data_IF_627489412088
#
_entry.id   IF_627489412088
#
_cell.length_a   1.000
_cell.length_b   1.000
_cell.length_c   1.000
_cell.angle_alpha   90.00
_cell.angle_beta   90.00
_cell.angle_gamma   90.00
#
_symmetry.space_group_name_H-M   'P 1'
#
loop_
_entity.id
_entity.type
_entity.pdbx_description
1 polymer ?
#
# COMPACT_ATOMS: atom_id res chain seq x y z
N UNK A 1 19.86 0.69 -1.67
CA UNK A 1 20.76 0.78 -3.61
C UNK A 1 19.65 -0.63 -3.28
N UNK A 2 19.22 -0.74 -4.74
CA UNK A 2 18.33 -1.84 -5.25
C UNK A 2 19.17 -2.82 -5.71
N UNK A 3 19.68 -4.11 -5.20
CA UNK A 3 19.97 -5.41 -5.71
C UNK A 3 21.02 -5.42 -6.90
N UNK A 4 21.84 -5.48 -7.29
CA UNK A 4 22.27 -5.70 -8.99
C UNK A 4 21.57 -7.13 -9.30
N UNK A 5 20.66 -6.72 -10.47
CA UNK A 5 20.20 -7.47 -11.51
C UNK A 5 18.63 -7.92 -11.41
N UNK A 6 17.91 -6.44 -10.51
CA UNK A 6 16.62 -6.27 -10.32
C UNK A 6 16.15 -4.57 -11.29
N UNK A 7 15.06 -4.23 -12.11
CA UNK A 7 14.48 -3.30 -12.17
C UNK A 7 14.75 -2.38 -11.65
N UNK A 8 14.90 -0.58 -11.98
CA UNK A 8 14.87 0.31 -10.93
C UNK A 8 13.64 0.79 -11.14
N UNK A 9 12.60 0.00 -10.72
CA UNK A 9 11.04 0.68 -10.83
C UNK A 9 10.57 1.01 -9.15
N UNK A 10 9.07 1.44 -9.95
CA UNK A 10 8.40 1.58 -8.58
C UNK A 10 8.59 0.56 -7.46
N UNK A 11 8.33 -0.90 -7.78
CA UNK A 11 8.02 -1.92 -6.91
C UNK A 11 9.55 -1.96 -6.27
N UNK A 12 10.69 -2.18 -6.90
CA UNK A 12 11.71 -1.99 -6.31
C UNK A 12 11.80 -1.22 -5.30
N UNK A 13 12.03 0.25 -5.66
CA UNK A 13 12.17 0.93 -4.98
C UNK A 13 11.33 1.02 -3.86
N UNK A 14 9.57 1.12 -3.79
CA UNK A 14 9.35 0.68 -2.44
C UNK A 14 9.85 -0.69 -1.72
N UNK A 15 10.02 -1.26 -2.27
CA UNK A 15 10.68 -2.67 -1.60
C UNK A 15 11.70 -2.47 -0.18
N UNK A 16 12.77 -1.57 -1.45
CA UNK A 16 13.76 -0.67 -0.71
C UNK A 16 14.16 -0.27 0.63
N UNK A 17 13.05 0.71 0.31
CA UNK A 17 12.54 1.49 1.08
C UNK A 17 11.58 0.61 2.72
N UNK A 18 10.57 -0.17 2.32
CA UNK A 18 9.77 -1.33 3.44
C UNK A 18 11.05 -1.69 4.24
N UNK A 19 12.17 -2.48 3.14
CA UNK A 19 13.41 -2.82 4.18
C UNK A 19 14.32 -2.07 4.80
N UNK A 20 14.60 -0.79 4.48
CA UNK A 20 15.31 0.34 5.56
C UNK A 20 14.29 0.79 6.62
N UNK A 21 13.04 0.89 6.47
CA UNK A 21 11.61 1.12 7.66
C UNK A 21 11.61 -0.03 8.41
N UNK A 22 12.01 -1.36 7.71
CA UNK A 22 11.91 -2.55 8.93
C UNK A 22 13.62 -2.61 9.73
N UNK A 23 14.63 -1.90 9.04
CA UNK A 23 15.84 -1.85 9.57
C UNK A 23 16.03 -0.76 10.83
N UNK A 24 15.88 0.30 10.32
CA UNK A 24 15.87 1.74 10.81
C UNK A 24 14.34 2.17 10.91
N UNK A 25 14.61 2.26 12.00
CA UNK A 25 13.32 2.77 13.06
C UNK A 25 12.62 4.16 13.01
N UNK A 26 12.93 4.75 11.52
CA UNK A 26 12.30 5.89 10.87
C UNK A 26 10.98 6.06 10.30
N UNK A 27 10.60 7.36 10.26
CA UNK A 27 8.82 7.67 10.00
C UNK A 27 9.18 7.31 8.22
N UNK A 28 8.08 6.82 7.85
CA UNK A 28 8.23 6.17 6.31
C UNK A 28 7.93 7.01 5.43
N UNK A 29 7.47 8.43 6.05
CA UNK A 29 7.23 9.20 5.14
C UNK A 29 9.05 10.13 4.42
N UNK A 30 9.65 10.35 6.04
CA UNK A 30 10.85 10.55 6.06
C UNK A 30 12.22 9.91 4.73
N UNK A 31 11.67 8.41 4.71
CA UNK A 31 12.40 7.43 3.86
C UNK A 31 11.99 8.04 2.88
N UNK A 32 10.31 8.02 2.19
CA UNK A 32 10.01 8.01 0.75
C UNK A 32 10.51 9.76 0.22
N UNK A 33 10.75 10.75 1.06
CA UNK A 33 11.14 11.79 0.60
C UNK A 33 12.92 12.00 0.39
N UNK A 34 13.52 10.86 1.28
CA UNK A 34 14.53 10.51 0.81
C UNK A 34 15.64 9.39 -0.22
N UNK A 35 14.00 9.09 -0.85
CA UNK A 35 14.14 8.12 -1.84
C UNK A 35 14.34 9.00 -3.56
N UNK A 36 15.19 8.62 -4.57
CA UNK A 36 15.83 9.23 -5.74
C UNK A 36 14.26 9.10 -6.72
N UNK A 37 12.77 8.38 -6.40
CA UNK A 37 11.39 8.75 -7.04
C UNK A 37 11.09 9.81 -7.29
N UNK A 38 10.90 10.34 -8.26
CA UNK A 38 10.13 11.26 -8.84
C UNK A 38 8.25 11.54 -8.38
N UNK A 39 7.78 10.34 -8.56
CA UNK A 39 6.44 10.94 -8.32
C UNK A 39 6.33 10.22 -6.92
N UNK A 40 6.36 11.22 -5.83
CA UNK A 40 6.71 10.47 -3.93
C UNK A 40 5.09 10.53 -3.65
N UNK A 41 4.21 10.63 -4.22
CA UNK A 41 2.42 10.16 -3.78
C UNK A 41 2.41 9.17 -4.19
N UNK A 42 2.65 8.69 -5.61
CA UNK A 42 2.70 7.41 -5.77
C UNK A 42 3.39 6.33 -5.09
N UNK A 43 4.69 6.81 -5.17
CA UNK A 43 5.11 5.70 -4.06
C UNK A 43 4.82 5.39 -2.36
N UNK A 44 4.48 6.60 -1.97
CA UNK A 44 4.01 6.50 -0.99
C UNK A 44 2.51 6.01 -0.61
N UNK A 45 1.46 6.01 -1.46
CA UNK A 45 0.42 5.51 -1.77
C UNK A 45 0.51 3.87 -1.52
N UNK A 46 1.60 3.46 -2.73
CA UNK A 46 1.94 1.97 -2.97
C UNK A 46 2.76 1.16 -1.75
N UNK A 47 3.45 1.83 -0.74
CA UNK A 47 4.33 2.17 -0.03
C UNK A 47 2.67 1.55 1.55
N UNK A 48 2.06 2.79 1.83
CA UNK A 48 1.32 2.16 3.10
C UNK A 48 0.26 1.27 2.26
N UNK A 49 -0.09 1.20 1.17
CA UNK A 49 -0.73 -0.08 0.87
C UNK A 49 -0.14 -1.61 0.92
N UNK A 50 0.90 -1.30 0.95
CA UNK A 50 1.65 -2.75 1.19
C UNK A 50 1.98 -2.96 2.26
N UNK A 51 1.86 -1.90 2.59
CA UNK A 51 1.84 -2.27 4.77
C UNK A 51 0.48 -2.73 5.21
N UNK A 52 0.06 -1.87 4.46
CA UNK A 52 -1.47 -2.13 4.96
C UNK A 52 -2.25 -3.77 5.13
N UNK A 53 -1.31 -4.45 4.11
CA UNK A 53 -1.77 -5.98 3.75
C UNK A 53 -0.50 -6.70 4.33
N UNK A 54 0.42 -5.90 5.07
CA UNK A 54 1.88 -6.90 4.96
C UNK A 54 1.32 -8.68 5.65
N UNK A 55 0.88 -8.47 6.76
CA UNK A 55 0.17 -10.04 7.40
C UNK A 55 -0.42 -10.88 6.78
N UNK A 56 -1.32 -10.40 6.00
CA UNK A 56 -1.40 -11.01 5.15
C UNK A 56 -0.51 -11.60 3.62
N UNK A 57 0.25 -10.86 3.30
CA UNK A 57 1.13 -11.01 1.84
C UNK A 57 2.16 -11.84 2.81
N UNK A 58 2.61 -11.82 4.22
CA UNK A 58 3.63 -12.54 5.11
C UNK A 58 3.09 -13.62 4.77
N UNK A 59 1.61 -13.82 5.12
CA UNK A 59 1.31 -15.15 5.17
C UNK A 59 1.36 -16.34 4.06
N UNK A 60 1.26 -15.64 2.77
CA UNK A 60 1.34 -16.11 1.24
C UNK A 60 2.73 -16.31 0.74
N UNK A 61 3.85 -15.28 1.44
CA UNK A 61 5.14 -15.45 1.05
C UNK A 61 5.36 -17.35 1.73
N UNK A 62 5.21 -17.15 3.00
CA UNK A 62 5.62 -18.16 3.65
C UNK A 62 4.86 -19.70 3.04
N UNK A 63 4.05 -19.82 2.80
CA UNK A 63 2.83 -20.88 1.90
C UNK A 63 3.52 -21.10 0.34
N UNK A 64 4.04 -20.04 -0.22
CA UNK A 64 3.90 -20.06 -1.38
C UNK A 64 6.08 -20.68 -1.86
N UNK A 65 6.63 -20.58 -0.56
CA UNK A 65 8.08 -21.27 -0.34
C UNK A 65 8.70 -20.51 -2.35
N UNK A 66 8.77 -19.44 -2.12
CA UNK A 66 9.75 -18.78 -3.47
C UNK A 66 11.02 -19.49 -3.22
N UNK A 67 11.07 -20.48 -4.17
CA UNK A 67 12.68 -21.04 -4.56
C UNK A 67 13.48 -20.64 -5.69
N UNK A 68 13.77 -19.41 -5.32
CA UNK A 68 14.90 -19.07 -6.35
C UNK A 68 16.44 -18.89 -6.13
N UNK A 69 16.96 -19.36 -7.03
CA UNK A 69 18.54 -19.39 -6.60
C UNK A 69 19.09 -17.88 -5.99
N UNK A 70 18.15 -16.57 -6.48
CA UNK A 70 18.30 -15.50 -6.10
C UNK A 70 16.81 -14.93 -5.98
N UNK A 71 16.29 -15.16 -4.42
CA UNK A 71 15.03 -13.91 -4.32
C UNK A 71 15.52 -13.15 -4.57
N UNK A 72 14.13 -11.80 -4.80
CA UNK A 72 14.32 -10.37 -4.16
C UNK A 72 14.33 -10.41 -3.02
N UNK A 73 14.27 -9.01 -2.41
CA UNK A 73 14.27 -8.55 -1.20
C UNK A 73 13.03 -8.80 -0.34
N UNK A 74 12.71 -8.86 0.84
CA UNK A 74 11.59 -9.29 1.69
C UNK A 74 10.55 -8.42 0.88
N UNK A 75 10.90 -6.52 1.27
CA UNK A 75 9.58 -5.46 1.19
C UNK A 75 9.82 -5.61 -0.52
N UNK A 76 10.67 -6.00 -0.91
CA UNK A 76 10.36 -6.08 -3.22
C UNK A 76 9.03 -7.71 -2.97
N UNK A 77 9.39 -8.63 -2.56
CA UNK A 77 8.07 -9.69 -2.25
C UNK A 77 6.82 -9.32 -2.20
N UNK A 78 6.91 -8.21 -0.91
CA UNK A 78 5.83 -7.55 -0.71
C UNK A 78 5.13 -7.00 -1.55
N UNK A 79 5.81 -5.83 -2.00
CA UNK A 79 5.08 -5.29 -3.23
C UNK A 79 5.02 -5.89 -4.48
N UNK A 80 5.18 -6.64 -4.73
CA UNK A 80 4.86 -7.47 -5.88
C UNK A 80 3.78 -8.04 -5.83
N UNK A 81 3.72 -8.57 -4.31
CA UNK A 81 2.65 -9.67 -4.55
C UNK A 81 1.32 -8.51 -4.20
N UNK A 82 1.75 -7.55 -3.41
CA UNK A 82 0.82 -6.10 -3.28
C UNK A 82 0.30 -5.88 -4.49
N UNK A 83 1.01 -5.76 -5.80
CA UNK A 83 0.82 -5.00 -6.97
C UNK A 83 -0.10 -6.35 -7.89
N UNK A 84 0.46 -7.11 -7.67
CA UNK A 84 -0.40 -8.49 -8.40
C UNK A 84 -1.66 -8.67 -7.70
N UNK A 85 -2.15 -8.55 -6.75
CA UNK A 85 -3.36 -8.98 -6.16
C UNK A 85 -4.37 -7.45 -6.43
N UNK A 86 -3.97 -6.22 -6.34
CA UNK A 86 -4.70 -5.24 -5.96
C UNK A 86 -4.42 -4.20 -7.18
N UNK A 87 -3.16 -4.18 -7.80
CA UNK A 87 -2.83 -3.59 -8.62
C UNK A 87 -3.69 -3.69 -10.04
N UNK A 88 -4.07 -2.53 -11.02
CA UNK A 88 -4.52 -2.53 -12.50
C UNK A 88 -4.08 -3.66 -13.25
N UNK A 89 -3.04 -4.25 -13.49
CA UNK A 89 -2.37 -4.93 -14.13
C UNK A 89 -1.13 -4.56 -14.60
N UNK A 90 -0.88 -3.64 -13.77
CA UNK A 90 0.85 -2.42 -14.07
C UNK A 90 1.52 -3.16 -13.04
N UNK A 91 1.74 -4.48 -13.03
CA UNK A 91 3.07 -5.14 -12.73
C UNK A 91 4.11 -4.85 -13.68
N UNK A 92 5.15 -4.61 -13.89
CA UNK A 92 6.14 -4.72 -14.36
C UNK A 92 6.32 -6.05 -15.29
N UNK A 93 7.01 -6.09 -16.49
CA UNK A 93 6.94 -7.30 -17.44
C UNK A 93 7.85 -8.46 -16.42
N UNK A 94 9.19 -7.92 -15.88
CA UNK A 94 10.35 -8.56 -15.19
C UNK A 94 9.02 -9.38 -14.00
N UNK A 95 8.50 -8.85 -13.17
CA UNK A 95 7.80 -9.01 -12.12
C UNK A 95 7.12 -10.01 -12.32
N UNK A 96 5.87 -9.64 -13.67
CA UNK A 96 4.79 -10.70 -13.95
C UNK A 96 5.16 -12.09 -14.09
N UNK A 97 6.35 -11.87 -15.16
CA UNK A 97 7.32 -13.50 -15.65
C UNK A 97 8.17 -14.44 -14.31
N UNK A 98 8.51 -13.22 -12.91
CA UNK A 98 8.65 -13.96 -12.17
C UNK A 98 7.82 -14.36 -11.25
N UNK A 99 6.32 -13.99 -11.27
CA UNK A 99 5.61 -14.57 -10.47
C UNK A 99 4.78 -15.50 -11.48
N UNK A 100 5.02 -16.15 -12.77
CA UNK A 100 4.14 -16.88 -13.79
C UNK A 100 4.04 -17.68 -12.72
N UNK A 101 5.36 -18.70 -12.52
CA UNK A 101 5.39 -19.79 -12.14
C UNK A 101 4.85 -20.28 -10.86
N UNK A 102 4.35 -18.72 -9.80
CA UNK A 102 3.75 -19.07 -8.82
C UNK A 102 2.46 -18.96 -8.29
N UNK A 103 2.03 -18.31 -9.82
CA UNK A 103 0.51 -18.13 -10.10
C UNK A 103 -0.41 -19.09 -9.61
N UNK A 104 -0.59 -20.30 -10.17
CA UNK A 104 -1.30 -21.30 -9.52
C UNK A 104 -1.35 -21.34 -7.68
N UNK A 105 -0.39 -21.35 -6.82
CA UNK A 105 -0.12 -21.69 -5.44
C UNK A 105 -0.47 -20.23 -5.33
N UNK A 106 -0.45 -19.28 -5.75
CA UNK A 106 -0.75 -18.25 -5.10
C UNK A 106 -2.48 -18.01 -5.04
N UNK A 107 -2.77 -18.05 -6.39
CA UNK A 107 -4.32 -18.00 -6.35
C UNK A 107 -5.00 -19.35 -5.82
N UNK A 108 -4.50 -20.80 -5.57
CA UNK A 108 -4.75 -21.39 -4.76
C UNK A 108 -5.07 -21.48 -3.17
N UNK A 109 -3.87 -20.82 -2.77
CA UNK A 109 -3.60 -20.34 -1.12
C UNK A 109 -4.60 -19.23 -1.32
N UNK A 110 -5.08 -17.84 -2.36
CA UNK A 110 -5.43 -16.71 -1.87
C UNK A 110 -7.14 -17.20 -1.71
N UNK A 111 -7.66 -18.09 -2.11
CA UNK A 111 -8.96 -18.90 -2.92
C UNK A 111 -9.01 -19.75 -0.70
N UNK A 112 -8.62 -20.29 -0.83
CA UNK A 112 -8.77 -20.89 0.26
C UNK A 112 -8.52 -19.90 1.81
N UNK A 113 -7.83 -19.11 1.75
CA UNK A 113 -7.80 -18.34 2.66
C UNK A 113 -9.24 -17.37 2.90
N UNK A 114 -9.46 -16.99 1.55
CA UNK A 114 -10.73 -16.12 1.70
C UNK A 114 -12.31 -17.17 1.94
N UNK A 115 -11.63 -18.19 1.71
CA UNK A 115 -12.81 -19.28 2.12
C UNK A 115 -13.07 -19.59 3.64
N UNK A 116 -11.85 -19.65 3.79
CA UNK A 116 -11.51 -20.09 5.61
C UNK A 116 -11.88 -18.64 6.41
N UNK A 117 -11.72 -17.68 6.46
CA UNK A 117 -12.17 -16.26 6.36
C UNK A 117 -13.29 -15.10 6.17
N UNK A 118 -14.29 -16.24 5.18
CA UNK A 118 -15.39 -15.65 4.69
C UNK A 118 -15.22 -14.24 4.04
N UNK A 119 -14.41 -14.04 3.53
CA UNK A 119 -14.09 -12.88 2.93
C UNK A 119 -14.57 -13.13 1.39
N UNK A 120 -15.52 -12.09 1.52
CA UNK A 120 -16.38 -11.53 -0.04
C UNK A 120 -15.44 -10.84 -0.83
N UNK A 121 -15.00 -9.85 -0.27
CA UNK A 121 -13.94 -9.04 -1.38
C UNK A 121 -12.49 -9.23 -1.07
N UNK A 122 -11.87 -9.10 -1.93
CA UNK A 122 -10.18 -8.73 -1.54
C UNK A 122 -10.11 -7.25 -0.76
N UNK A 123 -10.95 -6.61 -1.06
CA UNK A 123 -10.95 -5.09 -0.10
C UNK A 123 -11.27 -5.49 1.34
N UNK A 124 -11.28 -6.52 1.86
CA UNK A 124 -11.72 -6.66 3.28
C UNK A 124 -10.34 -7.41 3.44
N UNK A 125 -9.23 -7.94 3.04
CA UNK A 125 -8.33 -8.91 3.07
C UNK A 125 -7.59 -7.62 3.99
N UNK A 126 -7.81 -6.61 4.14
CA UNK A 126 -7.15 -5.61 5.31
C UNK A 126 -8.27 -5.38 6.31
N UNK A 127 -7.46 -5.67 7.73
CA UNK A 127 -7.71 -5.71 8.90
C UNK A 127 -7.76 -3.48 9.13
N UNK A 128 -6.77 -3.08 8.99
CA UNK A 128 -6.76 -2.01 9.36
C UNK A 128 -6.49 -0.61 8.83
N UNK A 129 -6.93 -0.60 7.42
CA UNK A 129 -7.18 0.66 6.72
C UNK A 129 -8.36 1.42 7.22
N UNK A 130 -8.90 1.70 8.65
CA UNK A 130 -9.42 2.70 9.21
C UNK A 130 -9.93 4.10 8.23
N UNK A 131 -10.62 4.45 7.18
CA UNK A 131 -9.98 5.55 6.31
C UNK A 131 -10.14 6.78 7.09
N UNK A 132 -8.78 7.53 7.79
CA UNK A 132 -8.88 8.14 8.35
C UNK A 132 -9.66 9.50 7.58
N UNK A 133 -10.40 10.00 8.22
CA UNK A 133 -11.29 11.15 7.69
C UNK A 133 -9.98 12.37 8.00
N UNK A 134 -10.20 13.12 6.70
CA UNK A 134 -9.61 14.39 6.47
C UNK A 134 -10.04 15.12 7.38
N UNK A 135 -9.20 15.56 8.17
CA UNK A 135 -9.70 16.60 9.35
C UNK A 135 -8.95 17.57 8.78
N UNK A 136 -9.84 19.31 8.93
CA UNK A 136 -9.13 20.33 8.68
C UNK A 136 -9.60 21.22 10.09
N UNK A 137 -8.80 22.03 10.55
CA UNK A 137 -8.84 22.90 11.53
C UNK A 137 -9.42 24.39 10.75
N UNK A 138 -10.29 24.71 11.21
CA UNK A 138 -10.85 26.31 10.84
C UNK A 138 -10.68 27.47 11.77
N UNK A 139 -9.75 28.56 11.19
CA UNK A 139 -9.19 29.89 12.12
C UNK A 139 -10.58 30.54 12.43
N UNK A 140 -11.35 30.39 13.28
CA UNK A 140 -12.55 31.02 14.12
C UNK A 140 -12.04 32.78 13.90
N UNK A 141 -11.12 33.05 13.97
CA UNK A 141 -10.24 34.35 13.69
C UNK A 141 -10.78 35.16 12.21
N UNK A 142 -10.57 34.39 11.50
CA UNK A 142 -10.87 34.83 9.99
C UNK A 142 -12.47 34.68 9.31
N UNK A 143 -12.93 32.81 9.72
CA UNK A 143 -14.68 32.76 8.96
C UNK A 143 -14.74 31.92 9.86
N UNK A 144 -16.23 32.24 10.41
CA UNK A 144 -17.37 31.28 11.11
C UNK A 144 -17.03 29.73 10.63
N UNK A 145 -17.52 28.69 11.14
CA UNK A 145 -17.55 27.74 11.10
C UNK A 145 -18.10 27.06 9.78
N UNK A 146 -20.00 27.79 10.21
CA UNK A 146 -20.73 27.29 9.01
C UNK A 146 -20.35 27.53 7.74
N UNK A 147 -20.44 29.37 8.07
CA UNK A 147 -19.64 29.51 6.12
C UNK A 147 -18.10 29.11 5.95
N UNK A 148 -17.39 28.35 6.87
CA UNK A 148 -16.58 27.22 6.06
C UNK A 148 -16.72 26.06 5.25
N UNK A 149 -17.81 25.64 6.21
CA UNK A 149 -18.67 24.41 5.72
C UNK A 149 -19.55 24.88 4.42
N UNK A 150 -19.86 26.22 4.22
CA UNK A 150 -20.47 25.92 3.16
C UNK A 150 -20.21 26.65 2.08
N UNK A 151 -18.63 26.66 2.48
CA UNK A 151 -17.62 27.21 1.35
C UNK A 151 -17.31 25.60 0.68
N UNK A 152 -16.56 24.93 2.00
CA UNK A 152 -16.06 23.41 1.03
C UNK A 152 -17.42 22.69 0.85
N UNK A 153 -19.10 22.89 1.10
CA UNK A 153 -20.12 22.02 0.17
C UNK A 153 -19.95 22.71 -1.65
N UNK A 154 -19.96 24.05 -1.39
CA UNK A 154 -19.47 24.21 -3.04
C UNK A 154 -18.50 24.05 -3.98
N UNK A 155 -17.53 23.81 -3.35
CA UNK A 155 -15.89 23.25 -4.14
C UNK A 155 -15.80 22.10 -3.78
N UNK A 156 -16.48 21.27 -3.06
CA UNK A 156 -15.43 19.60 -2.82
C UNK A 156 -17.19 18.76 -2.70
N UNK A 157 -17.15 18.32 -3.87
CA UNK A 157 -17.62 16.68 -4.11
C UNK A 157 -17.59 15.40 -3.18
N UNK A 158 -17.50 15.97 -1.59
CA UNK A 158 -17.15 15.43 -0.81
C UNK A 158 -18.42 14.36 -0.27
N UNK A 159 -18.99 13.65 0.00
CA UNK A 159 -19.60 12.67 0.70
C UNK A 159 -19.63 13.03 2.16
N UNK A 160 -19.98 14.16 2.88
CA UNK A 160 -20.27 14.71 4.57
C UNK A 160 -20.55 13.18 5.54
N UNK A 161 -19.70 12.65 5.00
CA UNK A 161 -19.85 11.37 6.44
C UNK A 161 -19.55 12.18 7.77
N UNK A 162 -20.61 12.90 8.30
CA UNK A 162 -20.40 13.33 9.76
C UNK A 162 -19.28 14.23 10.27
N UNK A 163 -20.00 15.41 10.41
CA UNK A 163 -18.83 16.35 10.72
C UNK A 163 -18.85 16.45 12.40
N UNK A 164 -18.16 16.14 13.54
CA UNK A 164 -18.19 15.84 14.99
C UNK A 164 -17.29 16.86 14.77
N UNK A 165 -17.87 17.73 15.41
CA UNK A 165 -16.98 19.10 16.06
C UNK A 165 -17.02 18.66 17.49
N UNK A 166 -15.54 18.86 17.59
CA UNK A 166 -15.16 18.40 18.98
C UNK A 166 -14.63 19.50 19.57
N UNK A 167 -15.10 20.26 20.99
CA UNK A 167 -15.20 21.32 21.49
C UNK A 167 -13.73 20.98 22.35
#
# INVERSE_FOLDING_TARGET
MVPQGFPDDICSMVGVVIDEALLLKSSLTSLCYKSRFTNKKMLLALLIKTLSYKDFLDKMIQNVSISVKKPPSYGILLTILCQQLFGRGHTEIFWRRFLRPYNIKLKKFLNSYMLKHKIIDKKDLCTEITRVPRCVRINTLKIDVDVAIEYFRLFCTISLCSISVTE
#
